data_IF_465057505855
#
_entry.id   IF_465057505855
#
_cell.length_a   1.000
_cell.length_b   1.000
_cell.length_c   1.000
_cell.angle_alpha   90.00
_cell.angle_beta   90.00
_cell.angle_gamma   90.00
#
_symmetry.space_group_name_H-M   'P 1'
#
loop_
_entity.id
_entity.type
_entity.pdbx_description
1 polymer ?
#
# COMPACT_ATOMS: atom_id res chain seq x y z
N UNK A 1 -16.10 5.14 22.38
CA UNK A 1 -16.29 5.39 20.63
C UNK A 1 -14.64 5.81 20.01
N UNK A 2 -13.67 6.22 21.09
CA UNK A 2 -12.41 6.88 20.59
C UNK A 2 -11.27 6.03 20.94
N UNK A 3 -11.50 4.97 21.68
CA UNK A 3 -10.36 4.08 21.70
C UNK A 3 -10.26 3.07 20.33
N UNK A 4 -11.87 2.59 19.97
CA UNK A 4 -11.81 2.23 18.90
C UNK A 4 -11.82 2.68 17.71
N UNK A 5 -11.95 4.17 17.74
CA UNK A 5 -11.79 4.50 16.11
C UNK A 5 -10.47 4.80 16.27
N UNK A 6 -9.34 5.31 17.21
CA UNK A 6 -8.34 5.38 17.18
C UNK A 6 -7.39 3.77 16.77
N UNK A 7 -7.68 2.67 17.05
CA UNK A 7 -7.50 1.03 16.87
C UNK A 7 -8.11 0.90 15.31
N UNK A 8 -8.80 1.31 15.17
CA UNK A 8 -9.14 1.02 13.78
C UNK A 8 -8.37 1.92 12.64
N UNK A 9 -8.48 2.88 12.82
CA UNK A 9 -8.03 3.67 12.31
C UNK A 9 -6.07 3.30 12.09
N UNK A 10 -5.40 2.73 13.58
CA UNK A 10 -4.20 2.40 13.34
C UNK A 10 -3.79 1.38 12.57
N UNK A 11 -4.26 0.13 13.20
CA UNK A 11 -4.70 -0.93 12.15
C UNK A 11 -4.79 -0.98 11.02
N UNK A 12 -5.96 -0.17 10.02
CA UNK A 12 -6.08 0.20 8.94
C UNK A 12 -4.53 0.51 8.27
N UNK A 13 -4.27 1.92 8.65
CA UNK A 13 -2.82 2.37 8.04
C UNK A 13 -2.25 1.70 8.44
N UNK A 14 -1.38 0.47 8.89
CA UNK A 14 -0.77 -0.40 8.96
C UNK A 14 -0.65 -1.24 7.96
N UNK A 15 -1.94 -1.90 7.93
CA UNK A 15 -2.32 -2.51 6.65
C UNK A 15 -2.18 -1.73 5.77
N UNK A 16 -2.78 -1.10 5.60
CA UNK A 16 -2.65 -0.90 3.68
C UNK A 16 -1.04 -0.50 3.26
N UNK A 17 -0.59 0.33 4.33
CA UNK A 17 1.53 0.03 3.99
C UNK A 17 1.87 -1.46 3.65
N UNK A 18 1.54 -2.23 4.69
CA UNK A 18 2.08 -3.54 4.54
C UNK A 18 1.41 -4.03 3.31
N UNK A 19 0.07 -3.95 3.10
CA UNK A 19 -0.73 -4.38 1.43
C UNK A 19 0.33 -4.00 0.34
N UNK A 20 0.67 -2.64 0.60
CA UNK A 20 1.70 -2.34 -0.60
C UNK A 20 3.19 -2.63 -0.40
N UNK A 21 3.64 -3.04 0.50
CA UNK A 21 5.27 -3.71 1.12
C UNK A 21 4.62 -5.06 0.14
N UNK A 22 3.28 -5.84 0.45
CA UNK A 22 3.34 -7.29 -0.17
C UNK A 22 2.89 -7.26 -1.52
N UNK A 23 2.50 -6.41 -1.64
CA UNK A 23 2.45 -6.01 -3.52
C UNK A 23 3.77 -6.31 -4.03
N UNK A 24 4.86 -5.05 -3.44
CA UNK A 24 6.13 -5.15 -3.85
C UNK A 24 6.71 -5.93 -3.88
N UNK A 25 6.45 -6.94 -2.84
CA UNK A 25 7.48 -8.60 -2.89
C UNK A 25 6.66 -9.26 -3.74
N UNK A 26 5.50 -9.52 -4.40
CA UNK A 26 5.41 -10.25 -4.78
C UNK A 26 5.09 -9.97 -6.48
N UNK A 27 5.90 -8.49 -6.53
CA UNK A 27 5.98 -8.27 -8.50
C UNK A 27 7.74 -8.74 -8.05
N UNK A 28 8.53 -8.59 -7.03
CA UNK A 28 9.64 -8.75 -6.87
C UNK A 28 9.87 -10.12 -7.21
N UNK A 29 9.09 -11.33 -6.90
CA UNK A 29 9.04 -12.67 -6.45
C UNK A 29 8.68 -13.37 -8.22
N UNK A 30 7.48 -12.23 -8.65
CA UNK A 30 7.11 -12.51 -10.29
C UNK A 30 8.06 -12.10 -11.56
N UNK A 31 9.38 -11.08 -10.90
CA UNK A 31 10.14 -10.84 -11.48
C UNK A 31 11.47 -11.44 -11.42
N UNK A 32 11.82 -12.61 -10.59
CA UNK A 32 12.70 -13.18 -10.51
C UNK A 32 12.93 -13.99 -11.69
N UNK A 33 14.32 -14.89 -11.71
CA UNK A 33 14.45 -15.58 -12.86
C UNK A 33 14.28 -17.18 -12.26
N UNK A 34 14.14 -17.21 -11.24
CA UNK A 34 14.21 -18.97 -11.27
C UNK A 34 13.08 -19.38 -10.81
N UNK A 35 12.39 -20.20 -10.98
CA UNK A 35 11.28 -20.70 -11.09
C UNK A 35 10.41 -20.92 -9.74
N UNK A 36 11.69 -21.28 -8.59
CA UNK A 36 11.38 -21.67 -7.42
C UNK A 36 10.45 -20.00 -6.38
N UNK A 37 10.98 -19.40 -6.78
CA UNK A 37 10.59 -18.08 -6.05
C UNK A 37 9.80 -17.41 -6.72
N UNK A 38 9.24 -17.35 -7.75
CA UNK A 38 8.06 -17.41 -8.87
C UNK A 38 6.70 -18.24 -8.35
N UNK A 39 7.05 -19.36 -7.72
CA UNK A 39 6.09 -20.21 -6.92
C UNK A 39 5.39 -19.87 -5.90
N UNK A 40 6.00 -18.76 -5.55
CA UNK A 40 5.43 -18.35 -4.21
C UNK A 40 4.70 -17.36 -4.26
N UNK A 41 4.56 -16.38 -5.29
CA UNK A 41 3.97 -15.91 -5.94
C UNK A 41 2.76 -16.28 -5.63
N UNK A 42 1.79 -17.10 -5.59
CA UNK A 42 0.53 -17.36 -5.35
C UNK A 42 -0.50 -17.27 -4.40
N UNK A 43 -1.95 -17.21 -4.62
CA UNK A 43 -3.04 -16.21 -4.22
C UNK A 43 -3.33 -17.00 -2.86
N UNK A 44 -2.72 -18.52 -2.46
CA UNK A 44 -2.26 -18.99 -1.11
C UNK A 44 -1.67 -18.19 -0.10
N UNK A 45 -0.35 -18.08 -0.97
CA UNK A 45 0.88 -17.29 -0.24
C UNK A 45 0.26 -15.70 0.18
N UNK A 46 -0.48 -15.32 -0.63
CA UNK A 46 -1.15 -13.70 -0.26
C UNK A 46 -1.91 -13.42 0.81
N UNK A 47 -2.91 -14.34 0.81
CA UNK A 47 -3.86 -14.65 1.67
C UNK A 47 -3.19 -15.40 2.89
N UNK A 48 -2.39 -16.06 3.18
CA UNK A 48 -1.44 -16.44 4.35
C UNK A 48 -0.55 -14.86 4.58
N UNK A 49 -0.20 -14.16 4.25
CA UNK A 49 0.12 -12.91 4.13
C UNK A 49 -0.58 -11.85 4.78
N UNK A 50 -1.90 -12.20 3.85
CA UNK A 50 -2.62 -10.74 4.58
C UNK A 50 -3.41 -11.31 5.92
N UNK A 51 -3.63 -12.64 6.23
CA UNK A 51 -4.28 -13.04 7.47
C UNK A 51 -3.18 -12.87 8.41
N UNK A 52 -2.26 -13.13 8.01
CA UNK A 52 -0.73 -12.91 9.22
C UNK A 52 -0.54 -11.56 9.62
N UNK A 53 -0.54 -10.36 8.46
CA UNK A 53 -0.24 -9.05 8.74
C UNK A 53 -1.09 -8.36 9.75
N UNK A 54 -2.71 -8.95 9.25
CA UNK A 54 -3.76 -8.41 10.21
C UNK A 54 -3.78 -8.92 11.58
N UNK A 55 -3.62 -10.18 11.99
CA UNK A 55 -3.01 -10.51 13.39
C UNK A 55 -2.53 -9.89 14.24
N UNK A 56 -1.03 -9.52 13.37
CA UNK A 56 0.15 -8.74 14.20
C UNK A 56 -0.54 -7.97 14.65
N UNK A 57 -0.85 -7.01 13.39
CA UNK A 57 -1.49 -5.93 14.10
C UNK A 57 -2.15 -5.73 14.40
N UNK A 58 -3.21 -6.69 14.52
CA UNK A 58 -4.36 -6.38 15.95
C UNK A 58 -3.42 -6.70 17.22
N UNK A 59 -2.98 -7.55 17.30
CA UNK A 59 -2.13 -7.79 18.37
C UNK A 59 -1.71 -6.48 18.87
N UNK A 60 -0.82 -6.15 17.88
CA UNK A 60 0.35 -4.75 18.37
C UNK A 60 -0.60 -3.75 19.23
N UNK A 61 -1.65 -3.30 18.18
CA UNK A 61 -2.19 -2.11 18.35
C UNK A 61 -3.44 -1.91 19.27
N UNK A 62 -3.43 -3.96 20.41
CA UNK A 62 -4.30 -4.30 21.62
C UNK A 62 -4.38 -3.13 22.67
N UNK A 63 -2.53 -3.11 22.87
CA UNK A 63 -2.22 -1.89 23.73
C UNK A 63 -2.88 -0.58 23.63
N UNK A 64 -3.96 -0.35 23.05
CA UNK A 64 -4.53 1.18 22.28
C UNK A 64 -6.35 0.83 23.22
N UNK A 65 -6.44 -0.06 23.69
CA UNK A 65 -7.36 -0.15 24.61
C UNK A 65 -7.26 -0.24 25.80
N UNK A 66 -6.00 -0.38 26.46
CA UNK A 66 -5.43 -0.27 27.57
C UNK A 66 -4.64 1.05 27.99
N UNK A 67 -4.21 1.62 27.03
CA UNK A 67 -2.93 3.13 26.87
C UNK A 67 -4.18 4.73 26.73
N UNK A 68 -5.69 4.46 26.45
CA UNK A 68 -5.98 5.65 26.00
C UNK A 68 -7.16 5.23 26.86
N UNK A 69 -7.81 6.35 26.88
CA UNK A 69 -9.01 6.59 28.04
C UNK A 69 -9.66 7.74 27.36
N UNK A 70 -11.05 7.79 28.23
CA UNK A 70 -12.25 9.05 27.53
C UNK A 70 -12.25 9.59 28.06
N UNK A 71 -12.11 11.04 28.41
CA UNK A 71 -12.23 12.41 29.22
C UNK A 71 -13.46 12.35 29.41
N UNK A 72 -13.92 12.70 30.60
CA UNK A 72 -15.39 12.71 30.96
C UNK A 72 -15.62 13.98 31.73
N UNK A 73 -16.68 14.93 31.76
CA UNK A 73 -16.84 15.55 31.36
C UNK A 73 -16.59 17.13 31.60
N UNK A 74 -17.16 18.08 30.37
CA UNK A 74 -16.83 19.81 30.23
C UNK A 74 -15.35 19.99 29.66
N UNK A 75 -14.94 18.81 28.57
CA UNK A 75 -13.89 19.43 27.64
C UNK A 75 -14.27 18.52 26.11
N UNK A 76 -14.30 19.73 25.37
CA UNK A 76 -14.57 18.91 23.81
C UNK A 76 -13.44 17.46 23.49
N UNK A 77 -14.56 16.68 23.11
CA UNK A 77 -14.22 14.88 23.33
C UNK A 77 -12.85 14.81 22.47
N UNK A 78 -11.94 14.90 23.69
CA UNK A 78 -10.05 14.57 22.85
C UNK A 78 -9.97 12.86 23.74
N UNK A 79 -9.44 12.10 22.94
CA UNK A 79 -8.54 10.91 23.50
C UNK A 79 -7.41 11.51 23.79
N UNK A 80 -7.21 11.22 25.27
CA UNK A 80 -5.65 11.36 25.81
C UNK A 80 -5.24 9.67 25.95
N UNK A 81 -4.03 9.75 25.61
CA UNK A 81 -3.30 8.45 26.36
C UNK A 81 -3.01 8.44 27.75
N UNK A 82 -3.48 8.02 28.47
CA UNK A 82 -3.37 7.61 30.02
C UNK A 82 -2.15 8.04 30.36
N UNK A 83 -1.24 7.65 30.14
CA UNK A 83 0.14 7.79 30.33
C UNK A 83 1.65 8.44 29.68
N UNK A 84 1.96 9.08 29.53
CA UNK A 84 3.61 9.72 28.69
C UNK A 84 3.92 8.61 28.39
N UNK A 85 4.02 7.45 29.27
CA UNK A 85 4.94 6.59 28.10
C UNK A 85 4.00 5.44 27.70
N UNK A 86 2.84 5.61 27.34
CA UNK A 86 1.99 4.62 26.89
C UNK A 86 1.71 5.83 25.25
N UNK A 87 1.87 7.40 25.65
CA UNK A 87 1.93 8.10 24.13
C UNK A 87 3.14 7.54 23.27
N UNK A 88 4.45 7.93 24.28
CA UNK A 88 5.78 7.25 23.14
C UNK A 88 5.68 6.27 23.16
N UNK A 89 5.17 5.11 23.46
CA UNK A 89 5.32 3.84 22.83
C UNK A 89 4.67 3.93 21.68
N UNK A 90 3.31 4.00 21.42
CA UNK A 90 2.47 3.81 20.47
C UNK A 90 3.11 5.14 19.27
N UNK A 91 3.36 6.08 19.33
CA UNK A 91 4.05 6.80 18.60
C UNK A 91 4.89 6.06 17.96
N UNK A 92 6.19 5.57 18.78
CA UNK A 92 7.13 5.24 18.00
C UNK A 92 7.01 3.79 17.54
N UNK A 93 5.68 3.22 17.73
CA UNK A 93 5.66 1.78 17.24
C UNK A 93 4.80 2.35 16.10
N UNK A 94 3.94 3.44 15.87
CA UNK A 94 3.63 3.89 14.43
C UNK A 94 4.25 4.27 13.68
N UNK A 95 5.34 4.84 13.89
CA UNK A 95 6.78 5.62 13.31
C UNK A 95 7.67 3.98 12.94
N UNK A 96 8.30 3.31 13.41
CA UNK A 96 8.73 2.03 12.68
C UNK A 96 7.78 1.04 12.32
N UNK A 97 6.62 0.90 12.82
CA UNK A 97 5.70 -0.14 11.64
C UNK A 97 5.00 0.74 10.42
N UNK A 98 4.55 2.07 10.90
CA UNK A 98 3.67 2.79 9.68
C UNK A 98 5.13 3.46 8.73
N UNK A 99 5.79 3.96 9.00
CA UNK A 99 6.78 4.86 7.93
C UNK A 99 7.72 3.84 7.59
N UNK A 100 9.00 3.93 8.84
CA UNK A 100 10.25 3.60 8.05
C UNK A 100 10.00 2.06 7.65
N UNK A 101 10.23 1.03 8.38
CA UNK A 101 10.10 -0.20 8.24
C UNK A 101 8.82 -0.66 6.38
N UNK A 102 8.42 -0.27 6.45
CA UNK A 102 7.28 -0.56 5.14
C UNK A 102 8.20 0.29 4.12
N UNK A 103 8.57 1.92 4.63
CA UNK A 103 9.31 2.74 3.66
C UNK A 103 10.41 1.60 3.42
N UNK A 104 11.54 0.78 4.05
CA UNK A 104 12.57 0.36 3.51
C UNK A 104 12.21 -0.99 2.44
N UNK A 105 11.36 -1.71 3.07
CA UNK A 105 11.24 -3.12 2.32
C UNK A 105 10.46 -2.80 1.19
N UNK A 106 9.78 -1.62 1.10
CA UNK A 106 9.67 -1.02 -0.65
C UNK A 106 10.49 -0.35 -1.14
N UNK A 107 11.72 0.70 -1.04
CA UNK A 107 12.50 0.51 -1.48
C UNK A 107 13.40 -0.25 -1.64
N UNK A 108 13.60 -1.50 -1.40
CA UNK A 108 14.72 -2.85 -1.46
C UNK A 108 13.86 -3.47 -2.28
N UNK A 109 12.40 -3.76 -1.92
CA UNK A 109 11.51 -4.28 -3.40
C UNK A 109 11.47 -3.61 -4.61
N UNK A 110 11.39 -2.74 -4.40
CA UNK A 110 11.39 -1.56 -5.24
C UNK A 110 12.62 -1.75 -6.50
N UNK A 111 14.08 -2.00 -6.05
CA UNK A 111 15.23 -1.46 -6.50
C UNK A 111 15.06 -3.28 -7.25
N UNK A 112 15.51 -4.01 -6.44
CA UNK A 112 14.77 -5.50 -6.77
C UNK A 112 14.48 -5.59 -7.80
N UNK A 113 13.35 -5.47 -7.83
CA UNK A 113 12.31 -5.26 -8.78
C UNK A 113 12.72 -4.47 -10.39
N UNK A 114 13.10 -3.48 -10.09
CA UNK A 114 13.30 -2.71 -11.40
C UNK A 114 15.18 -3.17 -11.65
N UNK A 115 15.88 -3.74 -10.75
CA UNK A 115 17.27 -4.68 -11.52
C UNK A 115 16.87 -6.42 -12.10
N UNK A 116 16.07 -6.47 -12.00
CA UNK A 116 15.53 -8.13 -12.60
C UNK A 116 14.73 -7.97 -13.65
N UNK A 117 14.21 -6.76 -13.89
CA UNK A 117 12.73 -5.83 -14.73
C UNK A 117 13.63 -5.64 -16.11
N UNK A 118 15.46 -5.20 -15.91
CA UNK A 118 16.17 -4.28 -16.66
C UNK A 118 16.61 -5.29 -17.79
N UNK A 119 16.89 -6.51 -17.42
CA UNK A 119 17.81 -7.17 -18.61
C UNK A 119 16.68 -8.02 -19.34
N UNK A 120 15.14 -7.74 -18.96
CA UNK A 120 14.20 -8.18 -20.02
C UNK A 120 13.73 -7.20 -20.37
N UNK A 121 14.13 -5.74 -20.46
CA UNK A 121 14.05 -4.73 -21.34
C UNK A 121 15.24 -4.18 -22.31
N UNK A 122 16.36 -4.96 -21.94
CA UNK A 122 17.41 -4.32 -22.40
C UNK A 122 17.64 -5.89 -23.99
N UNK A 123 17.15 -6.84 -23.25
CA UNK A 123 16.87 -7.84 -24.48
C UNK A 123 15.45 -8.07 -25.16
N UNK A 124 15.35 -7.12 -25.84
CA UNK A 124 13.88 -7.63 -27.00
C UNK A 124 14.68 -8.57 -27.93
N UNK A 125 15.83 -9.14 -28.05
CA UNK A 125 16.55 -10.30 -29.10
C UNK A 125 16.73 -11.46 -28.55
N UNK A 126 15.94 -12.22 -29.21
CA UNK A 126 16.14 -14.06 -29.37
C UNK A 126 15.22 -14.75 -28.58
N UNK A 127 13.75 -14.62 -28.55
CA UNK A 127 12.49 -15.57 -28.18
C UNK A 127 11.91 -15.66 -29.24
N UNK A 128 11.39 -14.33 -30.32
CA UNK A 128 10.48 -14.32 -31.22
C UNK A 128 10.99 -15.38 -32.58
N UNK A 129 12.40 -16.01 -32.48
CA UNK A 129 13.46 -16.10 -33.67
C UNK A 129 13.11 -18.05 -33.84
N UNK A 130 13.64 -18.72 -32.17
CA UNK A 130 13.57 -20.20 -31.86
C UNK A 130 11.84 -20.67 -31.97
N UNK A 131 11.10 -19.49 -31.72
CA UNK A 131 9.78 -20.16 -31.87
C UNK A 131 9.30 -20.22 -33.16
N UNK A 132 9.73 -19.09 -33.85
CA UNK A 132 9.45 -19.03 -35.48
C UNK A 132 10.27 -20.15 -36.48
N UNK A 133 11.03 -21.00 -35.79
CA UNK A 133 11.46 -22.26 -36.64
C UNK A 133 10.65 -23.33 -36.22
N UNK A 134 9.83 -23.31 -34.84
CA UNK A 134 9.03 -24.47 -34.37
C UNK A 134 7.74 -24.34 -35.16
N UNK A 135 7.15 -23.60 -35.42
CA UNK A 135 5.58 -22.78 -35.92
C UNK A 135 6.07 -23.03 -37.25
N UNK A 136 6.36 -24.15 -38.21
CA UNK A 136 5.77 -24.39 -39.68
C UNK A 136 5.17 -25.16 -39.66
N UNK A 137 4.29 -25.40 -38.86
CA UNK A 137 3.38 -26.45 -38.97
C UNK A 137 1.96 -26.03 -38.72
N UNK A 138 1.02 -25.86 -39.30
CA UNK A 138 -0.72 -25.52 -39.33
C UNK A 138 -0.57 -24.29 -38.44
N UNK A 139 -1.17 -22.80 -39.30
CA UNK A 139 -2.46 -22.86 -39.60
C UNK A 139 -3.03 -21.74 -38.46
N UNK A 140 -3.45 -20.59 -38.36
CA UNK A 140 -4.61 -19.84 -37.84
C UNK A 140 -5.02 -19.85 -36.74
N UNK A 141 -4.58 -19.41 -35.93
CA UNK A 141 -5.43 -18.47 -34.61
C UNK A 141 -4.12 -17.55 -34.05
N UNK A 142 -4.80 -16.19 -34.35
CA UNK A 142 -4.84 -15.06 -33.78
C UNK A 142 -4.47 -14.82 -32.22
N UNK A 143 -4.02 -15.49 -31.85
CA UNK A 143 -3.85 -15.40 -30.15
C UNK A 143 -2.50 -14.39 -29.97
N UNK A 144 -2.75 -13.13 -30.38
CA UNK A 144 -1.91 -11.89 -29.49
C UNK A 144 -1.53 -11.99 -27.79
N UNK A 145 -0.18 -11.87 -28.55
CA UNK A 145 0.18 -11.55 -27.02
C UNK A 145 0.15 -10.51 -26.09
N UNK A 146 -0.68 -10.64 -25.45
CA UNK A 146 -1.21 -10.09 -24.70
C UNK A 146 -0.70 -9.89 -22.93
N UNK A 147 0.90 -9.89 -22.38
CA UNK A 147 0.81 -9.71 -21.09
C UNK A 147 2.25 -8.91 -20.73
N UNK A 148 3.18 -9.06 -21.75
CA UNK A 148 4.44 -8.55 -21.32
C UNK A 148 4.38 -6.49 -21.31
N UNK A 149 3.28 -6.14 -21.80
CA UNK A 149 3.13 -4.59 -21.39
C UNK A 149 2.53 -4.16 -20.19
N UNK A 150 1.48 -5.16 -19.87
CA UNK A 150 0.62 -4.46 -18.85
C UNK A 150 1.66 -5.11 -17.65
N UNK A 151 2.28 -6.12 -17.33
CA UNK A 151 3.22 -6.01 -16.16
C UNK A 151 4.22 -4.95 -16.04
N UNK A 152 4.76 -4.49 -16.80
CA UNK A 152 5.75 -3.01 -16.86
C UNK A 152 4.89 -1.59 -16.41
N UNK A 153 3.90 -1.97 -17.01
CA UNK A 153 2.75 -0.84 -16.73
C UNK A 153 2.56 -0.80 -15.01
N UNK A 154 2.14 -1.54 -14.86
CA UNK A 154 1.65 -2.47 -13.31
C UNK A 154 3.20 -2.00 -12.30
N UNK A 155 3.59 -2.73 -12.51
CA UNK A 155 4.92 -1.99 -11.89
C UNK A 155 5.27 -0.52 -11.75
N UNK A 156 5.45 0.13 -12.55
CA UNK A 156 5.85 1.27 -12.77
C UNK A 156 5.04 2.25 -11.97
N UNK A 157 3.33 2.09 -12.31
CA UNK A 157 2.64 2.69 -11.48
C UNK A 157 2.51 1.87 -10.19
N UNK A 158 3.20 1.34 -9.91
CA UNK A 158 3.20 1.18 -8.31
C UNK A 158 4.54 1.60 -7.42
N UNK A 159 5.61 2.02 -8.40
CA UNK A 159 6.74 2.31 -7.98
C UNK A 159 6.62 4.04 -7.92
N UNK A 160 5.58 4.62 -8.28
CA UNK A 160 5.35 5.91 -8.57
C UNK A 160 4.09 5.93 -6.91
N UNK A 161 3.48 5.08 -7.09
CA UNK A 161 3.10 5.08 -5.93
C UNK A 161 3.67 4.48 -4.44
N UNK A 162 4.45 4.72 -4.46
CA UNK A 162 5.94 3.68 -3.55
C UNK A 162 6.13 5.39 -3.22
N UNK A 163 6.70 6.22 -4.45
CA UNK A 163 7.45 7.61 -4.23
C UNK A 163 6.22 8.75 -4.11
N UNK A 164 5.05 8.64 -3.94
CA UNK A 164 3.69 9.10 -3.34
C UNK A 164 3.70 9.26 -2.36
N UNK A 165 3.54 7.65 -2.00
CA UNK A 165 3.30 7.60 -0.15
C UNK A 165 4.43 8.21 0.90
N UNK A 166 5.69 7.83 -0.06
CA UNK A 166 7.13 7.66 0.66
C UNK A 166 7.43 9.82 1.22
N UNK A 167 6.92 10.47 -0.33
CA UNK A 167 6.93 11.86 0.29
C UNK A 167 5.62 12.61 0.72
N UNK A 168 4.79 12.19 0.73
CA UNK A 168 3.30 12.58 1.67
C UNK A 168 3.25 12.08 3.22
N UNK A 169 4.26 10.81 3.27
CA UNK A 169 3.88 10.59 4.60
C UNK A 169 5.00 10.92 5.44
N UNK A 170 6.41 11.13 4.81
CA UNK A 170 7.04 11.39 5.63
C UNK A 170 7.00 12.79 6.86
N UNK A 171 6.16 13.96 6.15
CA UNK A 171 5.72 15.18 6.60
C UNK A 171 5.34 14.51 7.97
N UNK A 172 4.17 13.91 8.06
CA UNK A 172 3.16 13.15 8.89
C UNK A 172 4.27 12.32 10.27
N UNK A 173 5.99 11.40 9.69
CA UNK A 173 6.95 10.81 10.88
C UNK A 173 7.33 12.18 11.11
N UNK A 174 7.59 13.05 10.70
CA UNK A 174 8.31 13.65 11.65
C UNK A 174 7.64 14.70 12.01
N UNK A 175 6.24 15.17 12.13
CA UNK A 175 5.35 16.07 12.85
C UNK A 175 5.30 14.66 14.34
N UNK A 176 4.74 13.73 14.12
CA UNK A 176 4.83 12.67 15.15
C UNK A 176 6.09 12.53 16.01
N UNK A 177 7.33 12.47 15.54
CA UNK A 177 8.50 12.88 16.42
C UNK A 177 8.63 14.17 16.73
N UNK A 178 8.55 15.49 16.11
CA UNK A 178 8.85 16.33 17.14
C UNK A 178 8.02 16.60 17.84
N UNK A 179 6.48 16.30 17.66
CA UNK A 179 5.16 16.13 19.00
C UNK A 179 5.66 14.80 19.94
N UNK A 180 6.39 13.97 19.88
CA UNK A 180 6.66 13.01 21.15
C UNK A 180 7.74 13.51 21.53
N UNK A 181 8.98 14.33 20.83
CA UNK A 181 10.10 14.60 21.73
C UNK A 181 9.82 16.21 22.63
N UNK A 182 8.84 16.87 22.49
CA UNK A 182 8.50 18.24 22.56
C UNK A 182 7.16 18.07 23.64
N UNK A 183 6.99 16.60 24.19
CA UNK A 183 5.75 16.22 24.93
C UNK A 183 5.61 17.36 26.36
N UNK A 184 7.17 17.13 26.63
CA UNK A 184 7.26 18.16 28.33
C UNK A 184 7.69 19.24 28.03
N UNK A 185 7.67 19.93 26.90
CA UNK A 185 8.17 21.35 27.05
C UNK A 185 6.56 21.81 27.18
N UNK A 186 6.71 22.76 27.88
CA UNK A 186 5.33 23.65 28.15
C UNK A 186 5.52 24.80 26.86
N UNK A 187 4.29 24.71 26.23
CA UNK A 187 4.07 25.49 25.06
C UNK A 187 2.93 26.85 25.32
N UNK A 188 3.34 28.21 24.68
CA UNK A 188 2.50 29.26 24.28
C UNK A 188 0.95 28.60 23.90
N UNK A 189 -0.01 29.05 24.03
CA UNK A 189 -1.43 28.75 23.59
C UNK A 189 -1.40 29.21 21.53
N UNK A 190 -0.37 30.28 21.44
CA UNK A 190 -0.12 30.35 19.91
C UNK A 190 0.75 29.21 19.38
N UNK A 191 1.60 28.45 20.04
CA UNK A 191 2.48 28.02 19.30
C UNK A 191 1.59 26.53 19.32
N UNK A 192 0.67 26.37 20.75
CA UNK A 192 -0.35 25.37 20.56
C UNK A 192 -1.18 25.64 19.01
N UNK A 193 -1.76 26.49 18.89
CA UNK A 193 -2.72 26.57 17.71
C UNK A 193 -1.98 26.33 16.45
N UNK A 194 -0.65 27.19 16.25
CA UNK A 194 0.05 26.50 15.28
C UNK A 194 0.55 24.99 14.71
N UNK A 195 0.81 24.62 15.95
CA UNK A 195 1.15 23.09 15.81
C UNK A 195 -0.28 21.84 16.09
N UNK A 196 -1.46 22.67 16.12
CA UNK A 196 -2.84 21.85 15.52
C UNK A 196 -3.50 22.04 13.83
N UNK A 197 -2.74 23.13 13.59
CA UNK A 197 -2.99 23.62 12.31
C UNK A 197 -2.29 22.77 11.23
N UNK A 198 -1.11 22.38 11.70
CA UNK A 198 0.10 21.88 10.88
C UNK A 198 -0.03 20.55 11.22
N UNK A 199 -0.89 19.82 12.33
CA UNK A 199 -1.21 18.48 12.45
C UNK A 199 -2.38 17.97 11.21
N UNK A 200 -3.75 19.38 11.52
CA UNK A 200 -4.44 19.18 10.29
C UNK A 200 -4.09 18.78 9.24
N UNK A 201 -3.23 19.82 8.24
CA UNK A 201 -3.04 19.58 7.14
C UNK A 201 -1.87 18.23 6.90
N UNK A 202 -1.04 17.90 7.46
CA UNK A 202 -0.30 16.87 7.80
C UNK A 202 -1.43 15.37 7.46
N UNK A 203 -1.99 15.54 8.27
CA UNK A 203 -3.13 14.52 8.16
C UNK A 203 -4.34 14.90 6.89
N UNK A 204 -4.48 15.83 6.60
CA UNK A 204 -5.25 15.90 5.12
C UNK A 204 -4.33 14.99 4.16
N UNK A 205 -2.97 15.54 4.07
CA UNK A 205 -2.25 14.85 3.23
C UNK A 205 -1.93 13.21 2.92
N UNK A 206 -1.95 13.12 4.65
CA UNK A 206 -1.80 11.45 4.54
C UNK A 206 -3.31 10.49 3.81
N UNK A 207 -4.29 11.16 4.32
CA UNK A 207 -5.76 10.72 3.97
C UNK A 207 -5.77 11.05 2.20
N UNK A 208 -5.27 11.89 1.50
CA UNK A 208 -4.90 12.32 0.37
C UNK A 208 -4.21 10.70 -0.36
N UNK A 209 -3.08 10.53 0.30
CA UNK A 209 -2.08 9.28 -0.58
C UNK A 209 -3.33 8.33 -0.32
N UNK A 210 -3.55 8.31 0.62
CA UNK A 210 -4.85 6.77 0.98
C UNK A 210 -5.55 6.74 -0.23
N UNK A 211 -6.45 8.02 -0.27
CA UNK A 211 -7.19 7.69 -1.04
C UNK A 211 -6.71 7.86 -2.45
N UNK A 212 -6.01 8.31 -3.03
CA UNK A 212 -5.16 8.01 -4.26
C UNK A 212 -4.48 6.68 -4.66
N UNK A 213 -4.27 6.58 -3.34
CA UNK A 213 -4.03 4.72 -3.41
C UNK A 213 -4.99 3.92 -4.34
N UNK A 214 -6.10 3.94 -4.00
CA UNK A 214 -7.08 3.56 -4.05
C UNK A 214 -7.36 3.59 -5.45
N UNK A 215 -7.79 5.23 -5.80
CA UNK A 215 -8.12 5.45 -7.25
C UNK A 215 -7.07 4.82 -8.46
N UNK A 216 -5.51 5.10 -7.85
CA UNK A 216 -4.40 4.44 -8.88
C UNK A 216 -4.76 2.68 -9.28
N UNK A 217 -4.67 1.92 -7.84
CA UNK A 217 -5.20 0.75 -8.20
C UNK A 217 -6.33 0.46 -8.88
N UNK A 218 -7.48 1.00 -8.81
CA UNK A 218 -9.14 0.51 -9.69
C UNK A 218 -8.98 1.39 -11.13
N UNK A 219 -8.68 2.50 -11.17
CA UNK A 219 -8.29 3.25 -12.52
C UNK A 219 -7.55 2.99 -13.45
N UNK A 220 -5.98 2.29 -13.00
CA UNK A 220 -5.03 2.31 -13.84
C UNK A 220 -4.88 0.71 -14.33
N UNK A 221 -5.32 -0.27 -13.80
CA UNK A 221 -5.46 -1.54 -13.63
C UNK A 221 -6.31 -1.46 -15.68
N UNK A 222 -5.58 -1.42 -16.23
CA UNK A 222 -5.81 -1.91 -17.41
C UNK A 222 -6.76 -3.21 -17.76
N UNK A 223 -6.58 -4.05 -16.42
CA UNK A 223 -6.85 -5.74 -16.28
C UNK A 223 -8.45 -5.43 -15.73
N UNK A 224 -8.77 -3.90 -14.84
CA UNK A 224 -10.24 -3.70 -14.34
C UNK A 224 -10.69 -2.92 -15.88
N UNK A 225 -10.21 -2.11 -15.98
CA UNK A 225 -10.95 -1.82 -17.61
C UNK A 225 -11.02 -2.58 -18.70
N UNK A 226 -10.59 -3.65 -18.63
CA UNK A 226 -10.46 -4.92 -19.14
C UNK A 226 -12.02 -5.94 -18.87
N UNK A 227 -11.93 -5.77 -17.84
CA UNK A 227 -12.87 -6.72 -16.88
C UNK A 227 -14.25 -5.91 -16.72
N UNK A 228 -14.57 -4.84 -16.51
CA UNK A 228 -15.09 -3.75 -16.65
C UNK A 228 -15.80 -3.25 -18.31
N UNK A 229 -15.38 -3.24 -18.72
CA UNK A 229 -15.79 -3.74 -20.34
C UNK A 229 -16.37 -4.88 -20.15
N UNK A 230 -15.94 -5.76 -20.55
CA UNK A 230 -16.38 -7.06 -20.47
C UNK A 230 -17.20 -7.54 -19.58
N UNK A 231 -17.17 -6.89 -18.71
CA UNK A 231 -19.05 -7.18 -17.84
C UNK A 231 -20.27 -6.52 -18.49
N UNK A 232 -19.96 -4.80 -19.03
CA UNK A 232 -20.91 -4.12 -19.72
C UNK A 232 -21.18 -4.63 -20.50
N UNK A 233 -20.14 -5.27 -21.83
CA UNK A 233 -20.66 -5.62 -23.29
C UNK A 233 -21.22 -7.18 -22.65
N UNK A 234 -20.83 -7.77 -21.82
CA UNK A 234 -21.91 -9.12 -21.18
C UNK A 234 -23.65 -8.51 -20.68
N UNK A 235 -23.46 -7.72 -19.85
CA UNK A 235 -24.81 -7.21 -19.84
C UNK A 235 -25.47 -6.38 -20.74
N UNK A 236 -24.73 -5.97 -21.77
CA UNK A 236 -25.71 -4.92 -22.85
C UNK A 236 -26.03 -6.37 -23.89
N UNK A 237 -25.54 -7.63 -24.31
CA UNK A 237 -25.32 -8.06 -25.02
C UNK A 237 -26.42 -9.51 -24.57
N UNK A 238 -27.06 -9.24 -23.21
CA UNK A 238 -27.63 -10.12 -22.63
C UNK A 238 -29.00 -9.18 -22.51
N UNK A 239 -29.02 -8.20 -22.73
CA UNK A 239 -30.20 -6.88 -23.31
C UNK A 239 -31.11 -7.07 -24.70
N UNK A 240 -29.48 -7.58 -25.65
CA UNK A 240 -30.77 -7.89 -26.71
C UNK A 240 -30.90 -8.96 -27.32
N UNK A 241 -30.78 -9.91 -26.34
CA UNK A 241 -31.50 -11.96 -26.21
C UNK A 241 -32.69 -11.83 -26.01
N UNK A 242 -33.47 -10.50 -25.47
CA UNK A 242 -34.68 -10.51 -25.02
C UNK A 242 -36.15 -10.05 -25.92
N UNK A 243 -35.30 -9.52 -27.00
CA UNK A 243 -36.16 -9.47 -28.00
C UNK A 243 -36.50 -9.81 -29.06
#
# INVERSE_FOLDING_TARGET
MCKIRLFLLSVSWAMAAWALVGASMDRFLCSNHSAVYRGWSTCRTAKRYLIGILTFFVLLFAQVFYCFEASVPNVPVACYGRDLPCRIFNDWISIAFDIVIPSIFLAVFGTLTIRNARPRVVHPRISSIQVAIASNINNNNNNTAPSRNNDRNLTRMLLIQVCIVFVLDLPFGVYRAYASLTANVSKSTYRTAVENLTYAVVILLVYFTHSTSFYLYTLTGTLYRATFKRIRDRCFNRGQRMH
#
